data_IF_614072998446
#
_entry.id   IF_614072998446
#
_cell.length_a   1.000
_cell.length_b   1.000
_cell.length_c   1.000
_cell.angle_alpha   90.00
_cell.angle_beta   90.00
_cell.angle_gamma   90.00
#
_symmetry.space_group_name_H-M   'P 1'
#
loop_
_entity.id
_entity.type
_entity.pdbx_description
1 polymer ?
#
# COMPACT_ATOMS: atom_id res chain seq x y z
N UNK A 1 0.36 15.06 -7.77
CA UNK A 1 -1.26 15.70 -8.14
C UNK A 1 -1.73 17.04 -8.05
N UNK A 2 -1.22 17.52 -6.73
CA UNK A 2 -2.00 18.96 -6.20
C UNK A 2 -1.22 19.98 -7.29
N UNK A 3 -0.16 19.86 -7.45
CA UNK A 3 1.10 20.76 -7.81
C UNK A 3 0.19 21.09 -9.69
N UNK A 4 0.19 19.83 -10.29
CA UNK A 4 -0.30 19.90 -11.85
C UNK A 4 -2.01 19.69 -11.78
N UNK A 5 -2.74 20.23 -11.13
CA UNK A 5 -4.11 20.34 -10.82
C UNK A 5 -4.39 22.15 -10.71
N UNK A 6 -3.02 22.61 -9.85
CA UNK A 6 -2.79 24.04 -9.64
C UNK A 6 -2.39 24.70 -11.20
N UNK A 7 -1.52 24.06 -11.71
CA UNK A 7 -1.45 24.27 -12.97
C UNK A 7 -2.11 24.08 -14.51
N UNK A 8 -3.29 23.95 -13.69
CA UNK A 8 -4.20 23.78 -15.06
C UNK A 8 -4.48 22.76 -15.66
N UNK A 9 -4.37 21.82 -15.18
CA UNK A 9 -4.54 20.19 -15.31
C UNK A 9 -5.79 19.32 -15.00
N UNK A 10 -6.50 18.85 -15.62
CA UNK A 10 -7.72 17.74 -14.99
C UNK A 10 -7.17 16.88 -14.46
N UNK A 11 -7.39 16.59 -13.38
CA UNK A 11 -7.45 15.00 -12.18
C UNK A 11 -7.09 14.19 -13.27
N UNK A 12 -7.79 13.68 -14.34
CA UNK A 12 -7.43 12.90 -15.50
C UNK A 12 -6.53 13.26 -15.99
N UNK A 13 -5.69 14.36 -16.27
CA UNK A 13 -4.98 14.65 -17.71
C UNK A 13 -3.56 14.40 -16.69
N UNK A 14 -3.97 14.66 -15.34
CA UNK A 14 -2.43 14.87 -13.97
C UNK A 14 -2.71 13.32 -13.84
N UNK A 15 -3.52 12.23 -13.41
CA UNK A 15 -3.16 11.08 -13.61
C UNK A 15 -2.88 10.16 -14.89
N UNK A 16 -2.54 10.64 -15.70
CA UNK A 16 -2.12 10.03 -17.22
C UNK A 16 -0.92 10.48 -17.37
N UNK A 17 -0.32 11.31 -16.71
CA UNK A 17 1.09 12.07 -16.93
C UNK A 17 1.42 11.07 -16.36
N UNK A 18 1.18 11.09 -14.56
CA UNK A 18 2.03 10.06 -13.57
C UNK A 18 1.98 8.56 -13.62
N UNK A 19 0.91 8.10 -14.63
CA UNK A 19 0.66 6.83 -14.78
C UNK A 19 -0.09 6.13 -13.89
N UNK A 20 -0.62 6.51 -13.10
CA UNK A 20 -1.61 6.38 -11.82
C UNK A 20 -3.30 6.06 -12.09
N UNK A 21 -3.72 5.23 -11.76
CA UNK A 21 -5.14 4.90 -11.98
C UNK A 21 -6.04 5.50 -10.95
N UNK A 22 -6.88 6.61 -11.24
CA UNK A 22 -7.85 7.19 -10.30
C UNK A 22 -8.43 6.08 -9.20
N UNK A 23 -8.41 4.81 -8.93
CA UNK A 23 -8.29 4.42 -8.11
C UNK A 23 -7.35 3.91 -7.27
N UNK A 24 -6.20 4.25 -7.61
CA UNK A 24 -5.20 3.91 -6.43
C UNK A 24 -4.86 5.39 -6.20
N UNK A 25 -5.05 6.78 -6.64
CA UNK A 25 -4.95 8.09 -6.10
C UNK A 25 -6.40 7.87 -5.30
N UNK A 26 -7.34 7.54 -5.75
CA UNK A 26 -8.54 7.07 -4.31
C UNK A 26 -8.45 6.59 -3.04
N UNK A 27 -7.41 5.51 -3.30
CA UNK A 27 -7.78 4.45 -2.46
C UNK A 27 -7.40 5.31 -0.80
N UNK A 28 -7.91 5.28 0.22
CA UNK A 28 -7.93 5.40 1.65
C UNK A 28 -7.69 4.51 2.27
N UNK A 29 -6.40 4.72 2.64
CA UNK A 29 -5.97 3.09 3.59
C UNK A 29 -7.02 3.00 4.61
N UNK A 30 -7.45 2.13 4.59
CA UNK A 30 -8.32 1.45 5.81
C UNK A 30 -7.70 1.53 6.84
N UNK A 31 -8.66 2.13 8.15
CA UNK A 31 -7.86 1.75 9.87
C UNK A 31 -7.25 0.37 9.50
N UNK A 32 -5.86 -0.16 9.76
CA UNK A 32 -5.77 -1.51 9.95
C UNK A 32 -6.33 -2.12 11.29
N UNK A 33 -7.23 -2.78 10.98
CA UNK A 33 -8.30 -3.93 11.20
C UNK A 33 -7.47 -5.01 11.56
N UNK A 34 -6.23 -5.48 10.70
CA UNK A 34 -5.32 -6.65 10.51
C UNK A 34 -4.33 -7.19 11.77
N UNK A 35 -4.37 -6.03 12.68
CA UNK A 35 -3.11 -6.08 13.83
C UNK A 35 -3.23 -7.01 14.45
N UNK A 36 -4.47 -7.97 14.82
CA UNK A 36 -4.63 -9.31 15.78
C UNK A 36 -4.30 -10.27 14.60
N UNK A 37 -4.59 -10.27 13.62
CA UNK A 37 -4.29 -11.19 12.64
C UNK A 37 -2.62 -11.06 11.62
N UNK A 38 -1.90 -9.76 11.80
CA UNK A 38 -0.21 -9.57 11.63
C UNK A 38 0.27 -10.72 12.69
N UNK A 39 -0.19 -9.87 13.94
CA UNK A 39 0.54 -10.77 15.36
C UNK A 39 0.34 -12.50 15.13
N UNK A 40 -1.10 -12.96 14.69
CA UNK A 40 -0.68 -14.54 14.83
C UNK A 40 0.05 -14.93 13.78
N UNK A 41 -0.04 -14.47 12.47
CA UNK A 41 1.11 -14.23 11.48
C UNK A 41 2.32 -14.54 11.57
N UNK A 42 2.90 -13.49 11.89
CA UNK A 42 4.40 -13.04 12.45
C UNK A 42 4.56 -14.13 13.76
N UNK A 43 3.89 -14.74 14.69
CA UNK A 43 4.00 -15.85 15.42
C UNK A 43 3.98 -16.74 15.07
N UNK A 44 3.39 -17.06 14.02
CA UNK A 44 3.25 -18.79 13.58
C UNK A 44 4.56 -18.67 12.66
N UNK A 45 4.97 -17.66 11.79
CA UNK A 45 6.26 -17.62 10.87
C UNK A 45 7.58 -17.58 11.79
N UNK A 46 7.80 -16.86 13.55
CA UNK A 46 8.29 -17.65 13.80
C UNK A 46 8.49 -18.97 14.81
N UNK A 47 7.36 -19.30 14.87
CA UNK A 47 7.29 -20.79 15.41
C UNK A 47 8.11 -22.10 14.12
N UNK A 48 7.71 -21.45 12.93
CA UNK A 48 7.88 -22.53 11.67
C UNK A 48 9.34 -21.86 11.04
N UNK A 49 10.00 -21.31 11.94
CA UNK A 49 11.40 -20.75 10.95
C UNK A 49 12.54 -21.68 10.15
N UNK A 50 11.52 -23.03 9.91
CA UNK A 50 12.26 -23.85 9.14
C UNK A 50 11.71 -24.25 8.07
N UNK A 51 10.53 -23.23 7.16
CA UNK A 51 10.47 -22.82 5.88
C UNK A 51 10.33 -21.39 5.38
N UNK A 52 11.68 -21.45 4.66
CA UNK A 52 11.50 -19.96 4.33
C UNK A 52 10.52 -19.32 3.28
N UNK A 53 9.49 -18.81 3.84
CA UNK A 53 8.81 -17.98 3.08
C UNK A 53 9.38 -16.53 2.92
N UNK A 54 9.78 -16.04 1.70
CA UNK A 54 10.42 -15.12 1.11
C UNK A 54 9.67 -13.68 1.50
N UNK A 55 10.02 -13.10 2.33
CA UNK A 55 9.76 -11.83 2.29
C UNK A 55 8.40 -11.47 3.02
N UNK A 56 7.93 -11.59 4.28
CA UNK A 56 7.26 -10.64 4.76
C UNK A 56 8.36 -8.96 5.00
N UNK A 57 7.61 -8.08 4.09
CA UNK A 57 7.70 -6.79 4.42
C UNK A 57 7.75 -6.30 5.79
N UNK A 58 8.63 -6.47 6.45
CA UNK A 58 8.88 -5.63 7.70
C UNK A 58 9.87 -4.54 7.60
N UNK A 59 9.00 -3.66 7.16
CA UNK A 59 9.41 -2.06 6.71
C UNK A 59 10.02 -1.38 8.36
N UNK A 60 11.20 -1.64 8.91
CA UNK A 60 11.21 -0.55 9.82
C UNK A 60 11.48 1.18 10.01
#
# INVERSE_FOLDING_TARGET
>A
MRHMTHGGLSERHALRVIGMSASAYRYQPAPDRNHALRAQIVALAQRHRRYGSTRAYSRR
#
